data_IF_587089053524
#
_entry.id   IF_587089053524
#
_cell.length_a   1.000
_cell.length_b   1.000
_cell.length_c   1.000
_cell.angle_alpha   90.00
_cell.angle_beta   90.00
_cell.angle_gamma   90.00
#
_symmetry.space_group_name_H-M   'P 1'
#
loop_
_entity.id
_entity.type
_entity.pdbx_description
1 polymer ?
#
# COMPACT_ATOMS: atom_id res chain seq x y z
N UNK A 1 4.14 -9.12 2.23
CA UNK A 1 5.17 -8.03 1.78
C UNK A 1 4.72 -6.56 2.76
N UNK A 2 3.53 -5.85 2.39
CA UNK A 2 3.34 -4.82 2.73
C UNK A 2 3.42 -4.83 4.28
N UNK A 3 2.82 -5.22 5.09
CA UNK A 3 2.27 -5.05 6.63
C UNK A 3 3.68 -5.61 7.22
N UNK A 4 4.16 -6.25 7.17
CA UNK A 4 5.70 -6.67 7.20
C UNK A 4 6.45 -5.65 6.93
N UNK A 5 6.48 -5.31 6.35
CA UNK A 5 7.00 -4.01 5.36
C UNK A 5 7.30 -2.71 6.59
N UNK A 6 6.03 -2.78 6.53
CA UNK A 6 5.52 -1.24 7.80
C UNK A 6 5.57 -1.94 8.99
N UNK A 7 5.48 -3.30 9.76
CA UNK A 7 5.75 -3.38 11.00
C UNK A 7 7.34 -2.93 11.05
N UNK A 8 8.35 -3.22 9.58
CA UNK A 8 9.74 -3.66 10.34
C UNK A 8 10.39 -2.03 10.12
N UNK A 9 9.61 -0.94 9.25
CA UNK A 9 9.68 0.46 9.18
C UNK A 9 9.46 1.52 10.53
N UNK A 10 8.14 0.63 11.01
CA UNK A 10 8.14 0.97 12.59
C UNK A 10 8.81 0.63 13.73
N UNK A 11 9.42 -0.07 13.23
CA UNK A 11 10.50 -1.00 14.47
C UNK A 11 11.94 -0.56 14.26
N UNK A 12 12.38 0.08 12.66
CA UNK A 12 13.33 0.70 12.71
C UNK A 12 13.20 2.00 13.81
N UNK A 13 11.96 3.27 13.54
CA UNK A 13 12.06 4.46 13.41
C UNK A 13 11.90 4.20 14.97
N UNK A 14 11.48 3.50 15.84
CA UNK A 14 11.84 3.32 17.01
C UNK A 14 13.55 3.15 17.67
N UNK A 15 13.82 2.88 17.08
CA UNK A 15 15.07 2.09 16.92
C UNK A 15 16.21 3.35 16.95
N UNK A 16 15.80 3.95 15.93
CA UNK A 16 16.92 5.01 15.33
C UNK A 16 15.83 6.25 14.76
N UNK A 17 15.70 7.39 15.93
CA UNK A 17 14.84 8.42 15.64
C UNK A 17 15.25 9.21 14.16
N UNK A 18 16.82 9.15 13.86
CA UNK A 18 16.67 10.16 12.91
C UNK A 18 16.08 9.54 11.58
N UNK A 19 15.63 8.05 11.48
CA UNK A 19 14.39 7.56 10.58
C UNK A 19 13.62 8.65 10.32
N UNK A 20 13.27 9.23 9.43
CA UNK A 20 12.12 10.12 9.11
C UNK A 20 11.85 11.29 9.94
N UNK A 21 12.67 11.73 10.62
CA UNK A 21 12.96 12.81 11.64
C UNK A 21 12.42 14.31 10.81
N UNK A 22 12.93 14.18 9.56
CA UNK A 22 12.00 15.24 9.01
C UNK A 22 10.82 15.07 8.09
N UNK A 23 10.44 14.11 8.49
CA UNK A 23 9.05 13.82 7.80
C UNK A 23 7.92 14.22 8.78
N UNK A 24 8.07 14.27 9.97
CA UNK A 24 7.05 14.42 11.19
C UNK A 24 6.25 13.16 10.63
N UNK A 25 4.47 13.78 11.18
CA UNK A 25 3.48 13.44 10.76
C UNK A 25 2.87 12.60 9.76
N UNK A 26 3.78 13.13 8.46
CA UNK A 26 3.43 12.14 6.92
C UNK A 26 4.44 11.59 6.94
N UNK A 27 5.22 10.69 7.45
CA UNK A 27 6.21 9.60 7.58
C UNK A 27 5.27 8.37 7.15
N UNK A 28 4.12 8.23 7.24
CA UNK A 28 3.11 6.96 6.98
C UNK A 28 2.35 7.29 5.90
N UNK A 29 2.49 8.28 5.22
CA UNK A 29 1.50 8.66 3.93
C UNK A 29 2.31 8.60 3.02
N UNK A 30 4.13 9.22 3.20
CA UNK A 30 5.17 8.87 2.51
C UNK A 30 5.82 7.38 2.43
N UNK A 31 5.61 6.63 2.93
CA UNK A 31 5.57 4.92 3.39
C UNK A 31 4.85 4.03 1.99
N UNK A 32 3.21 4.84 2.30
CA UNK A 32 2.36 4.08 1.27
C UNK A 32 2.35 5.11 0.02
N UNK A 33 2.50 6.09 -0.23
CA UNK A 33 3.02 7.03 -1.25
C UNK A 33 4.07 6.15 -2.29
N UNK A 34 5.23 5.91 -1.95
CA UNK A 34 6.21 5.43 -2.50
C UNK A 34 5.97 3.48 -2.61
N UNK A 35 5.16 3.02 -1.81
CA UNK A 35 4.50 1.84 -2.09
C UNK A 35 3.76 1.56 -3.67
N UNK A 36 2.75 2.83 -3.67
CA UNK A 36 2.00 2.70 -4.74
C UNK A 36 2.82 3.42 -5.66
N UNK A 37 3.50 3.90 -5.74
CA UNK A 37 4.25 4.42 -6.68
C UNK A 37 5.35 4.08 -7.37
N UNK A 38 6.01 2.68 -6.75
CA UNK A 38 6.51 1.47 -7.49
C UNK A 38 5.28 0.92 -8.23
N UNK A 39 4.67 0.66 -8.20
CA UNK A 39 3.10 0.43 -9.20
C UNK A 39 2.44 0.83 -10.06
N UNK A 40 2.85 2.16 -10.21
CA UNK A 40 2.34 2.97 -11.22
C UNK A 40 3.06 1.99 -13.13
N UNK A 41 1.70 2.00 -13.61
CA UNK A 41 2.25 1.53 -14.58
C UNK A 41 0.76 2.33 -15.77
N UNK A 42 1.11 1.85 -17.04
CA UNK A 42 0.54 2.23 -17.82
C UNK A 42 0.64 0.72 -19.16
N UNK A 43 -0.34 0.59 -19.37
CA UNK A 43 -0.22 -0.57 -21.02
C UNK A 43 -1.08 -0.02 -21.69
N UNK A 44 -1.07 -0.50 -23.01
CA UNK A 44 -2.16 -0.52 -23.96
C UNK A 44 -3.48 -1.53 -23.81
N UNK A 45 -3.97 -1.06 -24.34
CA UNK A 45 -5.41 -2.21 -24.24
C UNK A 45 -4.79 -3.57 -24.72
N UNK A 46 -4.81 -4.22 -25.89
CA UNK A 46 -3.94 -5.64 -26.27
C UNK A 46 -2.73 -6.04 -25.46
N UNK A 47 -1.90 -5.16 -25.08
CA UNK A 47 -0.90 -5.53 -23.78
C UNK A 47 -1.78 -5.86 -22.27
N UNK A 48 -2.58 -5.20 -22.31
CA UNK A 48 -3.91 -5.68 -20.76
C UNK A 48 -4.63 -6.83 -21.45
N UNK A 49 -5.16 -7.06 -21.72
CA UNK A 49 -6.01 -8.44 -22.34
C UNK A 49 -4.98 -9.04 -22.23
N UNK A 50 -3.72 -9.29 -23.34
CA UNK A 50 -2.73 -10.45 -23.09
C UNK A 50 -2.29 -10.94 -21.68
N UNK A 51 -1.66 -9.66 -20.85
CA UNK A 51 -1.41 -9.82 -19.49
C UNK A 51 -2.49 -10.35 -18.68
N UNK A 52 -3.48 -10.17 -18.93
CA UNK A 52 -5.00 -10.51 -17.92
C UNK A 52 -5.16 -12.31 -18.07
N UNK A 53 -4.77 -12.49 -19.17
CA UNK A 53 -4.58 -13.98 -19.80
C UNK A 53 -2.93 -15.05 -19.31
N UNK A 54 -2.25 -14.12 -19.33
CA UNK A 54 -0.48 -14.70 -19.32
C UNK A 54 0.27 -14.11 -17.67
N UNK A 55 -0.17 -13.23 -17.35
CA UNK A 55 0.60 -12.76 -15.88
C UNK A 55 0.10 -13.31 -14.59
N UNK A 56 0.28 -13.62 -14.06
CA UNK A 56 -0.16 -14.93 -13.08
C UNK A 56 -0.59 -13.68 -11.75
N UNK A 57 0.30 -12.22 -11.63
CA UNK A 57 -0.07 -11.39 -11.06
C UNK A 57 -1.60 -10.17 -11.18
N UNK A 58 -1.88 -10.06 -10.75
CA UNK A 58 -2.78 -9.08 -10.73
C UNK A 58 -1.95 -7.79 -11.21
N UNK A 59 -3.08 -6.99 -11.80
CA UNK A 59 -2.25 -5.62 -12.74
C UNK A 59 -1.89 -4.35 -11.75
N UNK A 60 -1.10 -3.30 -11.87
CA UNK A 60 -0.10 -2.35 -11.26
C UNK A 60 -1.38 -1.71 -9.64
N UNK A 61 -2.40 -0.79 -10.62
CA UNK A 61 -3.53 -0.62 -9.88
C UNK A 61 -4.34 -1.46 -8.93
N UNK A 62 -4.46 -3.04 -9.37
CA UNK A 62 -4.99 -3.56 -8.21
C UNK A 62 -3.99 -4.19 -7.19
N UNK A 63 -2.63 -4.02 -7.51
CA UNK A 63 -1.19 -4.66 -6.61
C UNK A 63 -1.23 -3.28 -5.68
N UNK A 64 -2.06 -2.28 -5.84
CA UNK A 64 -2.15 -1.40 -5.13
C UNK A 64 -2.97 -1.26 -3.79
N UNK A 65 -4.48 -1.26 -4.90
CA UNK A 65 -5.59 -1.11 -3.86
C UNK A 65 -5.91 -1.78 -3.64
N UNK A 66 -5.53 -3.17 -3.62
CA UNK A 66 -6.47 -4.71 -2.58
C UNK A 66 -5.33 -4.45 -1.24
N UNK A 67 -3.90 -4.76 -1.19
CA UNK A 67 -3.00 -4.51 0.08
C UNK A 67 -3.44 -3.03 0.47
N UNK A 68 -3.72 -2.28 0.42
CA UNK A 68 -4.41 -0.96 1.24
C UNK A 68 -5.50 -1.01 1.35
N UNK A 69 -6.08 -1.39 0.82
CA UNK A 69 -7.97 -2.00 1.01
C UNK A 69 -7.93 -2.00 2.07
N UNK A 70 -7.22 -3.58 2.38
CA UNK A 70 -6.95 -4.69 3.76
C UNK A 70 -5.91 -4.13 4.75
N UNK A 71 -5.53 -2.59 4.66
CA UNK A 71 -4.59 -1.98 5.50
C UNK A 71 -5.13 -1.18 6.45
N UNK A 72 -5.42 -1.36 7.72
CA UNK A 72 -5.62 -0.59 9.11
C UNK A 72 -4.90 0.51 8.91
N UNK A 73 -3.59 0.23 9.56
CA UNK A 73 -2.49 1.51 9.30
C UNK A 73 -2.14 2.23 7.91
N UNK A 74 -2.81 1.69 6.98
CA UNK A 74 -3.13 2.84 5.65
C UNK A 74 -4.27 4.07 6.14
N UNK A 75 -4.81 2.96 6.06
CA UNK A 75 -6.65 3.91 6.44
C UNK A 75 -6.20 4.86 7.93
N UNK A 76 -5.56 4.39 8.64
CA UNK A 76 -5.46 5.45 9.81
C UNK A 76 -4.24 6.78 9.55
N UNK A 77 -3.77 6.45 8.41
CA UNK A 77 -2.30 7.08 8.09
C UNK A 77 -2.85 8.23 7.33
N UNK A 78 -3.94 7.84 6.24
CA UNK A 78 -4.62 8.64 5.29
C UNK A 78 -6.49 8.95 5.95
N UNK A 79 -6.73 8.71 7.47
CA UNK A 79 -7.39 9.00 7.78
C UNK A 79 -9.17 8.79 7.15
N UNK A 80 -9.02 7.50 6.33
CA UNK A 80 -10.09 7.35 5.74
C UNK A 80 -11.29 6.71 6.74
N UNK A 81 -12.34 7.40 6.83
CA UNK A 81 -13.46 6.37 7.61
C UNK A 81 -13.78 5.31 6.81
N UNK A 82 -14.17 4.87 8.04
CA UNK A 82 -14.79 3.41 8.03
C UNK A 82 -15.85 3.33 7.32
N UNK A 83 -15.95 2.14 6.04
CA UNK A 83 -17.00 2.56 4.80
C UNK A 83 -16.76 3.16 3.57
N UNK A 84 -15.26 3.44 3.88
CA UNK A 84 -15.22 4.51 2.52
C UNK A 84 -14.40 3.39 1.73
N UNK A 85 -14.44 3.78 0.76
CA UNK A 85 -14.02 2.51 -1.02
C UNK A 85 -12.37 2.36 -0.58
N UNK A 86 -11.62 2.74 0.31
CA UNK A 86 -10.44 2.07 1.03
C UNK A 86 -10.23 1.60 2.35
N UNK A 87 -11.05 2.01 2.97
CA UNK A 87 -11.57 1.53 4.67
C UNK A 87 -12.89 0.92 4.63
N UNK A 88 -13.16 -0.49 3.97
CA UNK A 88 -14.04 -1.50 4.26
C UNK A 88 -14.35 -2.09 5.48
N UNK A 89 -15.30 -2.26 6.22
CA UNK A 89 -15.53 -3.15 7.75
C UNK A 89 -14.68 -4.35 7.84
N UNK A 90 -14.51 -4.66 6.36
CA UNK A 90 -14.04 -6.41 6.66
C UNK A 90 -13.33 -6.95 5.85
N UNK A 91 -11.92 -6.64 6.44
CA UNK A 91 -10.35 -6.93 5.72
C UNK A 91 -10.01 -8.10 5.40
N UNK A 92 -9.27 -8.66 4.74
CA UNK A 92 -8.48 -9.75 4.17
C UNK A 92 -7.44 -9.81 4.92
N UNK A 93 -6.81 -10.70 6.38
CA UNK A 93 -5.78 -10.67 6.74
C UNK A 93 -4.89 -12.24 6.42
N UNK A 94 -4.27 -12.73 5.95
CA UNK A 94 -3.33 -14.14 5.91
C UNK A 94 -2.37 -13.96 6.73
N UNK A 95 -1.32 -13.17 6.44
CA UNK A 95 -0.10 -12.96 7.47
C UNK A 95 -0.17 -11.92 8.36
#
# INVERSE_FOLDING_TARGET
GLKLAYLAYQRAKKANKAIAQDLGTDDAKLFYTTFAQGWCQKRSDGNAILRKNTDPHSPGKWRVHGPLYNSQTFADAFQCPTGSPMNPPKKCVIW
#
